data_IF_308419231502
#
_entry.id   IF_308419231502
#
_cell.length_a   1.000
_cell.length_b   1.000
_cell.length_c   1.000
_cell.angle_alpha   90.00
_cell.angle_beta   90.00
_cell.angle_gamma   90.00
#
_symmetry.space_group_name_H-M   'P 1'
#
loop_
_entity.id
_entity.type
_entity.pdbx_description
1 polymer ?
#
# COMPACT_ATOMS: atom_id res chain seq x y z
N UNK A 1 14.79 -10.49 -1.28
CA UNK A 1 16.08 -10.72 -2.97
C UNK A 1 15.85 -9.17 -3.48
N UNK A 2 17.25 -8.85 -3.57
CA UNK A 2 17.18 -7.68 -4.44
C UNK A 2 16.86 -8.20 -5.79
N UNK A 3 16.05 -7.82 -6.82
CA UNK A 3 16.01 -8.10 -8.24
C UNK A 3 17.38 -7.76 -8.75
N UNK A 4 18.33 -8.44 -9.46
CA UNK A 4 19.48 -8.32 -10.45
C UNK A 4 19.67 -7.17 -11.14
N UNK A 5 18.43 -6.12 -10.88
CA UNK A 5 19.12 -4.39 -11.59
C UNK A 5 18.30 -3.67 -10.17
N UNK A 6 18.13 -4.09 -8.88
CA UNK A 6 18.33 -3.04 -7.91
C UNK A 6 16.96 -2.66 -7.41
N UNK A 7 15.82 -2.60 -8.31
CA UNK A 7 14.28 -1.95 -7.97
C UNK A 7 13.60 -2.94 -6.70
N UNK A 8 13.72 -2.03 -5.51
CA UNK A 8 12.68 -2.75 -4.79
C UNK A 8 11.28 -2.75 -5.26
N UNK A 9 10.82 -3.89 -4.77
CA UNK A 9 9.18 -4.20 -4.79
C UNK A 9 8.15 -3.68 -3.46
N UNK A 10 6.86 -2.75 -3.33
CA UNK A 10 6.33 -2.84 -2.61
C UNK A 10 5.02 -2.92 -2.85
N UNK A 11 4.25 -3.97 -2.57
CA UNK A 11 2.94 -4.02 -2.62
C UNK A 11 2.03 -3.55 -1.37
N UNK A 12 1.58 -2.64 -1.25
CA UNK A 12 0.65 -1.81 -0.65
C UNK A 12 -0.77 -2.91 -0.30
N UNK A 13 -1.29 -3.38 0.82
CA UNK A 13 -2.18 -4.08 1.02
C UNK A 13 -3.62 -3.45 2.08
N UNK A 14 -5.02 -3.35 1.51
CA UNK A 14 -6.07 -3.57 2.62
C UNK A 14 -7.01 -4.71 2.01
N UNK A 15 -7.88 -4.22 3.13
CA UNK A 15 -8.93 -4.87 2.13
C UNK A 15 -9.76 -4.78 1.21
N UNK A 16 -10.15 -3.88 0.64
CA UNK A 16 -11.00 -3.66 -0.54
C UNK A 16 -9.99 -2.65 -1.23
N UNK A 17 -8.79 -1.90 -1.55
CA UNK A 17 -8.19 -1.56 -2.73
C UNK A 17 -8.91 -0.28 -3.41
N UNK A 18 -9.20 0.46 -2.30
CA UNK A 18 -10.25 1.48 -2.94
C UNK A 18 -9.52 2.65 -2.61
N UNK A 19 -9.42 2.68 -1.37
CA UNK A 19 -9.12 3.76 0.04
C UNK A 19 -7.47 3.78 0.36
N UNK A 20 -7.35 2.82 1.71
CA UNK A 20 -6.10 3.18 2.34
C UNK A 20 -4.64 2.52 1.44
N UNK A 21 -5.10 1.23 0.72
CA UNK A 21 -3.57 1.15 -0.21
C UNK A 21 -3.65 1.47 -1.18
N UNK A 22 -4.79 2.27 -2.23
CA UNK A 22 -4.35 3.19 -3.40
C UNK A 22 -3.87 4.78 -2.57
N UNK A 23 -4.25 5.49 -1.74
CA UNK A 23 -3.62 5.97 -0.80
C UNK A 23 -2.26 6.07 -0.95
N UNK A 24 -1.91 5.00 0.11
CA UNK A 24 -0.44 4.48 0.23
C UNK A 24 0.37 4.26 -1.30
N UNK A 25 -0.46 3.63 -2.51
CA UNK A 25 0.76 3.36 -3.28
C UNK A 25 0.69 5.09 -4.10
N UNK A 26 0.11 6.02 -4.24
CA UNK A 26 0.14 6.99 -5.04
C UNK A 26 1.27 8.05 -3.85
N UNK A 27 1.15 8.39 -2.78
CA UNK A 27 1.73 9.02 -1.52
C UNK A 27 3.35 8.47 -1.86
N UNK A 28 3.81 7.35 -2.04
CA UNK A 28 4.98 6.53 -1.75
C UNK A 28 5.61 6.80 -3.24
N UNK A 29 4.58 6.56 -4.20
CA UNK A 29 5.19 7.05 -5.21
C UNK A 29 5.78 8.49 -5.61
N UNK A 30 5.13 9.34 -5.00
CA UNK A 30 5.35 11.00 -4.69
C UNK A 30 6.19 11.39 -4.28
N UNK A 31 6.47 10.72 -3.40
CA UNK A 31 7.74 10.60 -2.24
C UNK A 31 9.05 10.07 -2.74
N UNK A 32 8.55 9.09 -3.65
CA UNK A 32 10.35 8.57 -4.19
C UNK A 32 10.48 9.40 -5.30
N UNK A 33 9.45 10.24 -6.33
CA UNK A 33 9.95 10.76 -7.21
C UNK A 33 10.08 12.29 -6.88
N UNK A 34 10.43 12.75 -5.68
CA UNK A 34 10.87 13.99 -4.62
C UNK A 34 11.79 13.86 -4.66
N UNK A 35 12.51 12.48 -3.89
CA UNK A 35 13.27 11.97 -3.45
C UNK A 35 14.62 12.01 -4.68
N UNK A 36 14.39 11.59 -6.38
CA UNK A 36 14.80 11.60 -7.25
C UNK A 36 15.06 10.36 -7.49
N UNK A 37 14.30 8.95 -6.71
CA UNK A 37 14.69 7.74 -6.55
C UNK A 37 13.78 6.81 -7.00
N UNK A 38 12.83 7.21 -8.18
CA UNK A 38 11.78 6.73 -8.76
C UNK A 38 12.03 5.20 -9.38
N UNK A 39 13.68 5.20 -10.06
CA UNK A 39 13.79 3.82 -10.94
C UNK A 39 14.27 2.70 -10.10
N UNK A 40 14.70 3.41 -8.67
CA UNK A 40 14.81 2.42 -7.59
C UNK A 40 13.52 1.61 -7.05
N UNK A 41 12.34 1.84 -7.06
CA UNK A 41 11.26 1.28 -6.44
C UNK A 41 10.05 1.00 -7.59
N UNK A 42 9.44 -0.14 -7.59
CA UNK A 42 8.44 -0.40 -8.28
C UNK A 42 7.22 -1.29 -6.71
N UNK A 43 5.91 0.29 -7.51
CA UNK A 43 5.00 0.36 -5.84
C UNK A 43 3.68 0.30 -6.60
N UNK A 44 2.84 -0.76 -6.07
CA UNK A 44 1.36 -1.01 -6.39
C UNK A 44 1.05 -0.88 -5.38
N UNK A 45 -0.53 -1.43 -5.55
CA UNK A 45 -1.64 -1.97 -4.11
C UNK A 45 -2.45 -2.99 -4.48
N UNK A 46 -3.50 -3.68 -3.86
CA UNK A 46 -4.02 -4.96 -3.78
C UNK A 46 -5.16 -4.90 -3.03
N UNK A 47 -5.99 -6.04 -2.78
CA UNK A 47 -7.33 -6.41 -1.95
C UNK A 47 -6.64 -7.56 -0.91
N UNK A 48 -7.11 -7.50 0.15
CA UNK A 48 -7.19 -9.09 0.69
C UNK A 48 -8.51 -9.43 0.32
N UNK A 49 -9.66 -8.70 -0.02
CA UNK A 49 -11.02 -9.35 -0.35
C UNK A 49 -11.46 -9.27 -1.71
N UNK A 50 -12.51 -9.70 -2.11
CA UNK A 50 -13.00 -9.68 -3.91
C UNK A 50 -14.24 -9.18 -3.81
N UNK A 51 -14.75 -8.16 -2.83
CA UNK A 51 -15.44 -7.09 -2.71
C UNK A 51 -15.84 -6.15 -4.21
N UNK A 52 -14.63 -5.40 -3.96
CA UNK A 52 -14.41 -4.18 -5.18
C UNK A 52 -14.45 -4.40 -6.42
N UNK A 53 -14.00 -6.04 -6.53
CA UNK A 53 -13.74 -6.91 -8.02
C UNK A 53 -14.52 -7.10 -8.82
N UNK A 54 -15.95 -6.86 -8.17
CA UNK A 54 -16.81 -7.64 -9.08
C UNK A 54 -16.69 -8.72 -10.38
N UNK A 55 -18.03 -9.64 -10.31
CA UNK A 55 -18.11 -10.86 -10.90
C UNK A 55 -17.22 -10.76 -12.34
N UNK A 56 -17.36 -9.77 -13.04
CA UNK A 56 -16.63 -9.82 -14.19
C UNK A 56 -14.31 -9.89 -14.19
N UNK A 57 -13.77 -9.59 -12.73
CA UNK A 57 -12.85 -9.54 -12.60
C UNK A 57 -12.43 -8.25 -13.10
N UNK A 58 -13.10 -6.97 -13.28
CA UNK A 58 -13.02 -5.82 -13.17
C UNK A 58 -13.12 -4.93 -11.85
N UNK A 59 -12.31 -4.27 -11.67
CA UNK A 59 -12.05 -3.54 -10.03
C UNK A 59 -12.51 -2.21 -10.30
N UNK A 60 -12.99 -2.17 -9.30
CA UNK A 60 -13.58 -0.61 -8.97
C UNK A 60 -12.71 0.45 -8.58
N UNK A 61 -12.88 1.95 -9.62
CA UNK A 61 -11.56 2.65 -9.15
C UNK A 61 -11.82 3.12 -7.86
N UNK A 62 -10.58 4.18 -7.82
CA UNK A 62 -10.57 4.75 -6.52
C UNK A 62 -11.55 5.03 -6.16
N UNK A 63 -12.18 4.60 -4.49
CA UNK A 63 -13.24 5.55 -3.92
C UNK A 63 -13.08 7.14 -4.03
N UNK A 64 -14.17 8.25 -4.31
CA UNK A 64 -14.37 8.90 -4.43
C UNK A 64 -13.57 10.05 -3.73
N UNK A 65 -13.89 10.44 -2.06
CA UNK A 65 -13.20 10.95 -0.76
C UNK A 65 -11.68 10.32 -1.23
N UNK A 66 -11.08 9.25 -0.99
CA UNK A 66 -9.83 9.19 -1.41
C UNK A 66 -9.29 9.48 -2.58
N UNK A 67 -9.82 9.60 -3.63
CA UNK A 67 -9.44 10.36 -5.15
C UNK A 67 -9.66 12.03 -4.95
N UNK A 68 -10.57 12.59 -4.10
CA UNK A 68 -10.62 13.89 -3.48
C UNK A 68 -9.31 14.43 -2.87
N UNK A 69 -8.79 13.41 -1.69
CA UNK A 69 -7.65 13.93 -0.89
C UNK A 69 -6.62 13.93 -1.25
N UNK A 70 -6.63 12.74 -2.31
CA UNK A 70 -5.02 12.45 -3.45
C UNK A 70 -5.53 14.32 -4.01
N UNK A 71 -6.23 14.15 -4.87
CA UNK A 71 -6.23 15.80 -5.63
C UNK A 71 -5.99 16.87 -5.25
N UNK A 72 -6.70 17.38 -3.70
CA UNK A 72 -6.17 17.96 -2.92
C UNK A 72 -4.49 18.25 -2.56
N UNK A 73 -4.12 17.40 -2.41
CA UNK A 73 -2.38 17.28 -2.18
C UNK A 73 -1.79 17.19 -3.83
N UNK A 74 -2.00 17.53 -4.79
CA UNK A 74 -1.56 17.65 -6.50
C UNK A 74 -1.73 16.24 -6.58
N UNK A 75 -1.64 14.72 -6.21
CA UNK A 75 -1.46 13.48 -6.21
C UNK A 75 -3.10 12.88 -7.31
N UNK A 76 -2.76 12.44 -8.48
CA UNK A 76 -3.56 11.94 -9.74
C UNK A 76 -3.55 10.20 -9.64
N UNK A 77 -4.14 9.77 -9.25
CA UNK A 77 -4.20 8.34 -9.42
C UNK A 77 -4.74 7.28 -10.73
N UNK A 78 -4.97 8.25 -11.70
CA UNK A 78 -5.18 7.63 -12.84
C UNK A 78 -6.68 6.64 -13.14
N UNK A 79 -6.05 6.04 -13.75
CA UNK A 79 -6.84 4.58 -13.78
C UNK A 79 -7.11 3.50 -13.41
N UNK A 80 -6.39 3.65 -11.56
CA UNK A 80 -6.03 2.45 -10.72
C UNK A 80 -7.35 1.79 -10.85
N UNK A 81 -7.42 0.82 -10.62
CA UNK A 81 -8.83 0.16 -10.18
C UNK A 81 -7.99 -1.00 -9.53
N UNK A 82 -9.00 -1.55 -8.52
CA UNK A 82 -8.77 -2.29 -7.19
C UNK A 82 -8.63 -3.84 -8.04
N UNK A 83 -7.46 -4.77 -7.31
CA UNK A 83 -7.19 -5.71 -7.61
C UNK A 83 -7.05 -6.84 -6.44
N UNK A 84 -6.99 -7.86 -6.70
CA UNK A 84 -7.09 -8.80 -5.71
C UNK A 84 -5.63 -9.54 -5.39
N UNK A 85 -4.79 -9.57 -4.17
CA UNK A 85 -3.65 -10.23 -3.94
C UNK A 85 -3.94 -11.95 -4.26
N UNK A 86 -2.63 -12.50 -4.85
CA UNK A 86 -2.58 -13.62 -5.11
C UNK A 86 -1.53 -14.33 -4.40
N UNK A 87 -1.86 -15.76 -4.15
CA UNK A 87 -0.77 -16.53 -3.93
C UNK A 87 1.20 -15.60 -4.10
N UNK A 88 0.63 -15.50 -6.04
CA UNK A 88 2.14 -15.36 -6.54
C UNK A 88 2.73 -14.38 -6.03
N UNK A 89 1.54 -13.02 -5.24
CA UNK A 89 2.71 -11.86 -5.13
C UNK A 89 3.57 -11.83 -4.09
N UNK A 90 3.27 -13.18 -3.46
CA UNK A 90 4.57 -13.18 -2.44
C UNK A 90 6.10 -13.63 -2.51
N UNK A 91 6.04 -14.13 -3.96
CA UNK A 91 7.55 -14.22 -4.55
C UNK A 91 7.23 -13.32 -5.32
N UNK A 92 6.55 -12.38 -6.06
CA UNK A 92 7.11 -11.38 -6.46
C UNK A 92 7.15 -10.33 -5.98
N UNK A 93 6.61 -9.69 -5.17
CA UNK A 93 7.27 -8.63 -3.62
C UNK A 93 8.31 -8.51 -3.09
N UNK A 94 9.18 -7.59 -2.82
CA UNK A 94 10.01 -7.71 -1.50
C UNK A 94 9.03 -7.61 -0.46
N UNK A 95 8.29 -6.33 -0.20
CA UNK A 95 7.54 -6.15 1.00
C UNK A 95 6.02 -5.77 0.61
N UNK A 96 5.43 -6.48 1.32
CA UNK A 96 3.67 -6.26 1.59
C UNK A 96 3.60 -5.98 2.63
N UNK A 97 3.06 -5.09 2.60
CA UNK A 97 3.02 -3.94 3.61
C UNK A 97 1.06 -4.00 3.71
N UNK A 98 0.72 -4.40 4.60
CA UNK A 98 -1.28 -4.12 5.29
C UNK A 98 -1.14 -2.65 6.14
N UNK A 99 -2.14 -2.11 6.19
CA UNK A 99 -2.59 -1.07 6.55
C UNK A 99 -2.83 -1.61 8.10
N UNK A 100 -3.41 -2.48 8.52
CA UNK A 100 -3.93 -2.99 10.01
C UNK A 100 -3.53 -3.88 10.40
N UNK A 101 -3.49 -4.70 11.47
CA UNK A 101 -3.26 -6.45 11.49
C UNK A 101 -4.08 -7.21 10.95
N UNK A 102 -5.46 -7.24 10.48
CA UNK A 102 -6.30 -7.90 9.84
C UNK A 102 -5.88 -7.76 8.58
N UNK A 103 -5.10 -6.86 7.82
CA UNK A 103 -4.80 -7.21 6.64
C UNK A 103 -3.39 -8.37 6.66
N UNK A 104 -3.05 -8.11 7.52
CA UNK A 104 -1.77 -8.69 7.48
C UNK A 104 -2.08 -10.59 7.63
N UNK A 105 -3.49 -10.30 8.49
CA UNK A 105 -3.81 -12.07 9.02
C UNK A 105 -4.43 -12.77 7.18
N UNK A 106 -5.23 -12.02 6.46
CA UNK A 106 -5.24 -12.02 5.72
C UNK A 106 -4.50 -12.39 4.28
N UNK A 107 -3.59 -11.62 4.64
CA UNK A 107 -2.11 -11.66 3.25
C UNK A 107 -1.83 -12.81 3.86
N UNK A 108 -1.26 -13.75 5.31
CA UNK A 108 -1.02 -14.68 5.40
C UNK A 108 -1.47 -15.89 4.80
N UNK A 109 -3.13 -15.49 5.22
CA UNK A 109 -4.25 -16.68 4.49
C UNK A 109 -3.95 -17.23 3.08
N UNK A 110 -3.94 -15.62 2.86
CA UNK A 110 -4.06 -16.21 1.10
C UNK A 110 -2.68 -16.58 0.67
N UNK A 111 -1.15 -16.04 0.94
CA UNK A 111 0.03 -16.34 0.28
C UNK A 111 0.28 -17.59 1.18
N UNK A 112 -0.41 -18.16 2.32
CA UNK A 112 0.40 -19.65 2.63
C UNK A 112 1.14 -19.42 3.80
N UNK A 113 1.11 -17.98 4.50
CA UNK A 113 1.74 -17.81 5.64
C UNK A 113 3.43 -16.86 4.95
N UNK A 114 3.89 -16.43 5.76
CA UNK A 114 4.94 -15.44 5.81
C UNK A 114 6.50 -15.76 6.06
N UNK A 115 6.88 -16.78 5.37
CA UNK A 115 8.37 -17.64 5.83
C UNK A 115 9.63 -16.73 5.72
N UNK A 116 9.42 -15.60 4.99
CA UNK A 116 10.95 -14.89 4.87
C UNK A 116 10.23 -13.43 5.65
N UNK A 117 9.96 -13.50 5.88
CA UNK A 117 9.28 -12.01 7.07
C UNK A 117 8.76 -10.87 6.10
N UNK A 118 8.62 -10.62 4.91
CA UNK A 118 7.94 -9.55 3.72
C UNK A 118 6.61 -8.85 4.48
N UNK A 119 6.03 -9.20 5.33
CA UNK A 119 4.51 -8.61 5.50
C UNK A 119 4.97 -8.17 6.69
N UNK A 120 4.95 -6.65 6.63
CA UNK A 120 4.50 -5.53 7.49
C UNK A 120 3.27 -4.76 7.91
N UNK A 121 3.02 -4.17 8.45
CA UNK A 121 1.66 -3.07 8.71
C UNK A 121 2.60 -1.69 8.16
N UNK A 122 2.21 -0.75 7.47
CA UNK A 122 2.70 0.65 7.43
C UNK A 122 3.09 1.40 8.60
N UNK A 123 2.38 1.56 9.43
CA UNK A 123 3.25 2.60 10.81
C UNK A 123 4.09 1.57 11.32
N UNK A 124 4.66 0.19 11.23
CA UNK A 124 5.32 -0.28 11.79
C UNK A 124 6.99 0.17 11.97
N UNK A 125 7.35 1.27 10.93
CA UNK A 125 8.39 1.72 10.70
C UNK A 125 8.59 3.14 11.59
N UNK A 126 7.35 3.60 11.91
CA UNK A 126 7.05 4.65 12.79
C UNK A 126 7.31 4.42 14.28
N UNK A 127 7.54 5.40 15.18
CA UNK A 127 7.67 5.64 16.48
C UNK A 127 6.66 4.90 17.24
N UNK A 128 5.58 5.05 16.80
CA UNK A 128 4.20 4.48 17.39
C UNK A 128 3.32 3.23 16.16
N UNK A 129 4.09 2.35 16.26
CA UNK A 129 3.38 1.41 15.58
C UNK A 129 1.97 0.72 16.20
N UNK A 130 1.31 1.39 15.15
CA UNK A 130 -0.34 0.97 15.45
C UNK A 130 -1.01 0.41 13.70
N UNK A 131 -2.23 0.80 14.04
CA UNK A 131 -3.27 0.61 12.85
C UNK A 131 -3.45 1.24 11.86
N UNK A 132 -3.88 1.60 10.99
CA UNK A 132 -4.61 2.73 10.48
C UNK A 132 -6.00 2.29 10.34
N UNK A 133 -6.57 3.45 11.12
CA UNK A 133 -8.40 3.63 10.84
C UNK A 133 -8.80 3.28 9.59
N UNK A 134 -9.67 2.93 9.43
CA UNK A 134 -10.27 2.68 7.69
C UNK A 134 -11.47 3.80 7.66
N UNK A 135 -11.10 4.31 6.76
CA UNK A 135 -12.05 6.02 6.74
C UNK A 135 -12.93 5.37 6.03
N UNK A 136 -13.28 4.09 5.59
CA UNK A 136 -14.75 4.03 5.15
C UNK A 136 -15.76 4.19 6.49
N UNK A 137 -14.59 3.31 7.23
CA UNK A 137 -16.00 3.45 8.35
C UNK A 137 -16.37 4.78 9.24
N UNK A 138 -15.24 5.64 9.11
CA UNK A 138 -15.08 6.71 10.10
C UNK A 138 -15.51 7.86 9.31
N UNK A 139 -15.76 8.06 7.96
CA UNK A 139 -15.62 9.04 7.24
C UNK A 139 -14.16 10.06 7.55
N UNK A 140 -13.38 9.78 8.31
CA UNK A 140 -12.41 10.55 8.29
C UNK A 140 -10.59 10.29 7.50
N UNK A 141 -11.05 10.90 6.27
CA UNK A 141 -9.72 10.51 5.53
C UNK A 141 -8.89 11.57 5.80
N UNK A 142 -8.87 12.74 6.37
CA UNK A 142 -7.79 13.63 6.76
C UNK A 142 -6.52 12.95 7.77
N UNK A 143 -7.72 11.84 8.56
CA UNK A 143 -6.58 11.47 9.49
C UNK A 143 -5.72 9.77 8.73
N UNK A 144 -6.29 9.40 7.73
CA UNK A 144 -6.04 8.88 7.09
C UNK A 144 -4.84 9.06 6.21
N UNK A 145 -5.13 10.10 5.68
CA UNK A 145 -3.79 10.84 4.97
C UNK A 145 -2.59 11.28 5.60
N UNK A 146 -3.09 11.55 7.16
CA UNK A 146 -1.29 12.22 7.83
C UNK A 146 -1.05 10.94 8.33
N UNK A 147 -1.96 9.69 8.97
CA UNK A 147 -1.22 7.85 9.15
C UNK A 147 -0.46 7.81 7.57
N UNK A 148 -1.22 7.23 7.01
CA UNK A 148 -0.50 6.99 5.63
C UNK A 148 1.02 7.47 5.45
N UNK A 149 0.60 9.03 5.26
CA UNK A 149 1.60 10.28 5.11
C UNK A 149 3.17 9.63 5.79
N UNK A 150 2.55 9.37 7.47
CA UNK A 150 3.37 9.17 8.07
C UNK A 150 4.92 7.85 7.80
N UNK A 151 3.82 7.10 7.68
CA UNK A 151 4.23 5.67 7.82
C UNK A 151 5.24 5.46 5.68
N UNK A 152 4.29 6.41 5.23
CA UNK A 152 5.34 5.90 3.82
C UNK A 152 6.18 7.00 3.77
N UNK A 153 6.92 8.03 4.79
CA UNK A 153 7.96 8.85 4.97
C UNK A 153 8.57 7.89 5.93
N UNK A 154 8.09 7.28 7.05
CA UNK A 154 9.19 6.42 7.64
C UNK A 154 9.99 5.00 6.92
N UNK A 155 9.09 4.76 6.43
CA UNK A 155 9.25 3.20 5.41
C UNK A 155 10.37 3.70 4.21
N UNK A 156 10.46 4.96 3.54
CA UNK A 156 11.22 5.29 2.58
C UNK A 156 12.70 5.55 3.34
N UNK A 157 12.55 6.40 4.60
CA UNK A 157 13.41 6.73 5.36
C UNK A 157 14.15 5.50 5.56
N UNK A 158 13.85 4.43 6.48
CA UNK A 158 14.19 2.91 6.37
C UNK A 158 14.95 2.26 5.02
N UNK A 159 14.27 2.69 4.08
CA UNK A 159 14.60 1.72 2.84
C UNK A 159 15.97 2.13 2.11
N UNK A 160 16.06 3.58 2.31
CA UNK A 160 17.07 4.31 1.87
C UNK A 160 18.16 4.73 2.74
N UNK A 161 18.12 4.23 4.60
CA UNK A 161 19.41 4.53 4.96
C UNK A 161 20.24 3.96 4.73
N UNK A 162 21.82 4.58 4.94
CA UNK A 162 23.07 3.71 4.18
C UNK A 162 23.00 3.62 3.12
N UNK A 163 22.71 4.52 2.47
CA UNK A 163 22.43 4.28 0.84
C UNK A 163 23.34 5.44 0.33
#
# INVERSE_FOLDING_TARGET
MKSEHGARRILFVCWGNICRSPMAEFIMKDLVRRAGRENEFEIASAATSDEEIGWAGIGKPVYPPAKKILAEHGLDCGDKRARQLTRADYGRWDLLIGMEEMNLRFMKQICGGDPDGRMHRLLDWTEKPRDIVDPWFTGDFDAAWCDISEGCAALLCALTKGA
#
